data_IF_882943204875
#
_entry.id   IF_882943204875
#
_cell.length_a   1.000
_cell.length_b   1.000
_cell.length_c   1.000
_cell.angle_alpha   90.00
_cell.angle_beta   90.00
_cell.angle_gamma   90.00
#
_symmetry.space_group_name_H-M   'P 1'
#
loop_
_entity.id
_entity.type
_entity.pdbx_description
1 polymer ?
#
# COMPACT_ATOMS: atom_id res chain seq x y z
N UNK A 1 -11.19 40.33 -14.10
CA UNK A 1 -11.94 39.09 -14.69
C UNK A 1 -10.43 38.24 -14.37
N UNK A 2 -11.67 36.78 -14.29
CA UNK A 2 -10.72 35.43 -13.82
C UNK A 2 -9.94 35.32 -12.78
N UNK A 3 -10.10 35.15 -11.53
CA UNK A 3 -9.78 34.40 -10.36
C UNK A 3 -9.72 32.55 -11.43
N UNK A 4 -8.47 32.56 -11.47
CA UNK A 4 -8.29 30.97 -11.72
C UNK A 4 -7.84 29.92 -10.96
N UNK A 5 -9.05 29.56 -10.58
CA UNK A 5 -9.37 28.53 -9.95
C UNK A 5 -9.02 27.37 -11.28
N UNK A 6 -7.44 27.25 -11.31
CA UNK A 6 -7.86 25.72 -11.65
C UNK A 6 -8.03 24.57 -10.48
N UNK A 7 -8.53 23.28 -10.65
CA UNK A 7 -9.60 22.76 -10.12
C UNK A 7 -7.93 22.14 -9.69
N UNK A 8 -7.69 22.24 -8.27
CA UNK A 8 -6.96 21.29 -7.36
C UNK A 8 -7.27 19.89 -8.43
N UNK A 9 -6.14 19.06 -8.53
CA UNK A 9 -6.53 17.64 -9.34
C UNK A 9 -5.60 16.96 -7.41
N UNK A 10 -7.38 16.59 -7.07
CA UNK A 10 -7.58 15.73 -6.30
C UNK A 10 -6.61 14.79 -6.42
N UNK A 11 -5.18 14.85 -6.07
CA UNK A 11 -4.00 14.07 -6.06
C UNK A 11 -3.73 13.55 -4.75
N UNK A 12 -5.02 12.41 -4.77
CA UNK A 12 -5.38 12.17 -3.10
C UNK A 12 -3.68 11.34 -2.98
N UNK A 13 -3.31 12.02 -1.71
CA UNK A 13 -1.42 11.80 -1.82
C UNK A 13 -1.56 10.29 -1.29
N UNK A 14 -0.89 9.34 -1.42
CA UNK A 14 -0.82 8.01 -1.38
C UNK A 14 0.56 7.73 -0.95
N UNK A 15 0.29 7.56 0.81
CA UNK A 15 1.86 7.09 1.45
C UNK A 15 1.49 5.55 1.51
N UNK A 16 3.05 5.29 1.24
CA UNK A 16 3.27 3.96 1.07
C UNK A 16 3.61 3.31 2.65
N UNK A 17 2.73 1.96 2.60
CA UNK A 17 2.53 1.73 4.00
C UNK A 17 2.69 0.00 4.39
N UNK A 18 3.61 -0.88 4.99
CA UNK A 18 3.77 -2.06 4.67
C UNK A 18 2.67 -2.45 6.09
N UNK A 19 1.98 -3.36 5.32
CA UNK A 19 1.26 -4.42 5.92
C UNK A 19 1.72 -5.07 7.17
N UNK A 20 1.21 -4.93 8.31
CA UNK A 20 2.04 -5.65 9.36
C UNK A 20 1.09 -6.57 9.91
N UNK A 21 -0.34 -6.85 9.54
CA UNK A 21 -1.73 -8.35 9.00
C UNK A 21 -2.56 -8.19 7.59
N UNK A 22 -2.66 -9.37 7.66
CA UNK A 22 -3.55 -9.58 6.70
C UNK A 22 -4.90 -8.81 6.61
N UNK A 23 -5.55 -7.62 5.82
CA UNK A 23 -6.39 -7.44 6.15
C UNK A 23 -7.52 -7.35 4.28
N UNK A 24 -8.54 -8.09 4.53
CA UNK A 24 -9.29 -8.32 4.09
C UNK A 24 -9.72 -7.67 2.71
N UNK A 25 -10.30 -6.25 3.72
CA UNK A 25 -10.80 -4.91 3.59
C UNK A 25 -10.36 -4.45 2.39
N UNK A 26 -8.82 -4.25 2.48
CA UNK A 26 -8.29 -3.35 1.54
C UNK A 26 -7.20 -4.43 0.27
N UNK A 27 -7.51 -6.10 0.44
CA UNK A 27 -6.84 -6.68 -0.39
C UNK A 27 -5.09 -6.62 0.59
N UNK A 28 -4.74 -6.36 1.74
CA UNK A 28 -3.49 -6.02 2.30
C UNK A 28 -3.02 -7.59 2.61
N UNK A 29 -1.67 -8.03 2.46
CA UNK A 29 -1.04 -8.89 2.39
C UNK A 29 0.06 -8.79 3.79
N UNK A 30 -0.23 -9.52 4.55
CA UNK A 30 1.09 -8.98 5.44
C UNK A 30 2.44 -9.22 5.24
N UNK A 31 3.80 -8.18 5.34
CA UNK A 31 4.39 -8.00 5.00
C UNK A 31 5.00 -7.69 3.43
N UNK A 32 3.58 -6.88 2.87
CA UNK A 32 3.88 -6.47 1.46
C UNK A 32 3.34 -4.69 1.71
N UNK A 33 4.53 -3.95 0.69
CA UNK A 33 4.23 -2.48 0.82
C UNK A 33 3.40 -1.84 -0.11
N UNK A 34 2.08 -0.89 0.23
CA UNK A 34 0.96 -1.00 -0.32
C UNK A 34 1.12 0.44 -0.84
N UNK A 35 1.23 1.29 -1.54
CA UNK A 35 0.59 3.00 -1.99
C UNK A 35 -0.86 3.16 -1.46
N UNK A 36 -1.15 3.70 -0.55
CA UNK A 36 -2.63 3.51 0.33
C UNK A 36 -2.87 5.45 0.07
N UNK A 37 -3.91 5.79 0.06
CA UNK A 37 -4.03 7.44 0.32
C UNK A 37 -4.12 7.77 1.65
N UNK A 38 -3.64 8.89 2.26
CA UNK A 38 -2.84 9.53 3.72
C UNK A 38 -3.78 8.73 4.77
N UNK A 39 -5.17 9.25 3.99
CA UNK A 39 -6.67 9.29 5.46
C UNK A 39 -6.90 7.87 5.14
N UNK A 40 -6.28 6.86 4.75
CA UNK A 40 -6.37 5.57 4.86
C UNK A 40 -5.63 4.92 5.55
N UNK A 41 -4.12 5.01 5.43
CA UNK A 41 -3.08 4.67 5.92
C UNK A 41 -3.01 5.30 7.11
N UNK A 42 -3.65 6.20 7.61
CA UNK A 42 -3.58 6.87 8.66
C UNK A 42 -4.60 5.72 9.70
N UNK A 43 -5.96 5.35 8.90
CA UNK A 43 -6.70 5.13 9.67
C UNK A 43 -6.31 3.67 10.15
N UNK A 44 -5.89 3.05 9.26
CA UNK A 44 -5.07 1.79 9.35
C UNK A 44 -3.85 1.44 10.18
N UNK A 45 -3.21 2.28 10.03
CA UNK A 45 -1.79 2.51 11.24
C UNK A 45 -2.19 2.54 12.68
N UNK A 46 -3.64 3.67 12.81
CA UNK A 46 -4.21 3.96 14.11
C UNK A 46 -4.69 2.23 14.44
N UNK A 47 -5.25 1.32 13.53
CA UNK A 47 -5.56 0.11 13.90
C UNK A 47 -4.25 -1.01 14.84
N UNK A 48 -3.10 -0.46 14.02
CA UNK A 48 -1.67 -1.28 14.26
C UNK A 48 -1.75 -2.44 12.55
N UNK A 49 -2.82 -2.18 11.46
CA UNK A 49 -2.38 -3.02 10.42
C UNK A 49 -1.29 -2.90 9.59
N UNK A 50 -1.09 -1.21 9.53
CA UNK A 50 0.08 -1.03 8.41
C UNK A 50 1.17 -0.11 8.90
N UNK A 51 2.72 0.05 8.37
CA UNK A 51 3.31 0.71 9.34
C UNK A 51 3.94 1.70 7.86
N UNK A 52 3.92 2.91 8.63
CA UNK A 52 4.71 3.93 7.18
C UNK A 52 5.67 4.19 7.53
N UNK A 53 6.72 3.54 8.49
CA UNK A 53 7.91 3.78 8.62
C UNK A 53 8.91 3.40 7.90
N UNK A 54 9.83 4.26 7.54
CA UNK A 54 10.66 4.18 6.27
C UNK A 54 11.65 2.47 6.60
N UNK A 55 11.53 2.10 7.60
CA UNK A 55 12.33 0.74 8.01
C UNK A 55 11.84 0.06 8.13
N UNK A 56 10.82 -0.26 8.10
CA UNK A 56 9.58 -1.01 7.53
C UNK A 56 9.34 -1.65 6.99
N UNK A 57 8.75 -0.19 5.74
CA UNK A 57 8.87 -0.31 4.63
C UNK A 57 9.70 -0.30 3.96
N UNK A 58 11.11 -0.64 4.25
CA UNK A 58 12.19 -0.80 3.22
C UNK A 58 12.62 -2.64 3.51
N UNK A 59 11.89 -3.06 4.97
CA UNK A 59 12.04 -4.46 5.35
C UNK A 59 11.14 -5.05 4.57
N UNK A 60 9.66 -4.49 4.03
CA UNK A 60 8.78 -5.35 3.31
C UNK A 60 9.35 -5.76 1.99
N UNK A 61 8.70 -7.12 2.05
CA UNK A 61 8.71 -7.65 0.62
C UNK A 61 7.80 -6.58 -0.59
N UNK A 62 8.46 -5.91 -1.52
CA UNK A 62 7.69 -4.65 -1.94
C UNK A 62 6.85 -5.48 -2.77
N UNK A 63 5.56 -5.14 -3.04
CA UNK A 63 4.34 -5.55 -3.70
C UNK A 63 4.89 -5.06 -5.58
N UNK A 64 5.71 -6.53 -5.75
CA UNK A 64 5.51 -6.80 -7.35
C UNK A 64 4.49 -6.20 -8.03
N UNK A 65 4.20 -6.11 -8.88
CA UNK A 65 2.75 -5.94 -9.51
C UNK A 65 1.60 -6.79 -9.82
N UNK A 66 0.22 -6.70 -9.59
CA UNK A 66 -0.73 -7.65 -9.30
C UNK A 66 -0.58 -8.97 -10.24
N UNK A 67 0.46 -10.06 -9.65
CA UNK A 67 0.75 -11.47 -10.57
C UNK A 67 -0.66 -11.50 -10.89
N UNK A 68 -0.99 -11.85 -12.05
CA UNK A 68 -1.83 -12.23 -12.71
C UNK A 68 -1.00 -13.91 -12.44
N UNK A 69 -1.91 -14.31 -11.69
CA UNK A 69 -1.76 -16.16 -11.63
C UNK A 69 -0.96 -16.92 -11.21
N UNK A 70 -1.36 -17.71 -10.24
CA UNK A 70 -0.97 -18.59 -9.96
C UNK A 70 -0.10 -19.51 -10.50
N UNK A 71 0.98 -20.29 -9.90
CA UNK A 71 1.21 -21.99 -9.66
C UNK A 71 2.27 -21.74 -9.02
N UNK A 72 2.21 -22.86 -7.90
CA UNK A 72 3.33 -23.63 -7.10
C UNK A 72 3.74 -24.51 -8.51
N UNK A 73 5.36 -24.10 -8.73
CA UNK A 73 5.54 -25.87 -8.49
C UNK A 73 7.25 -26.04 -8.78
N UNK A 74 7.72 -27.21 -7.93
CA UNK A 74 9.21 -27.00 -7.22
C UNK A 74 9.87 -27.99 -8.23
N UNK A 75 10.80 -27.89 -9.49
CA UNK A 75 11.38 -29.07 -9.89
C UNK A 75 12.36 -28.72 -9.78
N UNK A 76 13.12 -29.87 -8.81
CA UNK A 76 14.58 -29.86 -8.45
C UNK A 76 15.57 -30.81 -9.88
N UNK A 77 16.47 -30.49 -10.39
CA UNK A 77 17.32 -31.86 -10.56
C UNK A 77 18.79 -31.43 -10.38
#
# INVERSE_FOLDING_TARGET
MAANNKPKTDTAETTPVLALVDNASYKLKCGFVYALPTDIAQSLKKQGIVDDNEKAIAGGKKVSEPNTDSKSEQDTD
#
